data_IF_813521397695
#
_entry.id   IF_813521397695
#
_cell.length_a   1.000
_cell.length_b   1.000
_cell.length_c   1.000
_cell.angle_alpha   90.00
_cell.angle_beta   90.00
_cell.angle_gamma   90.00
#
_symmetry.space_group_name_H-M   'P 1'
#
loop_
_entity.id
_entity.type
_entity.pdbx_description
1 polymer ?
#
# COMPACT_ATOMS: atom_id res chain seq x y z
N UNK A 1 64.81 -19.45 -3.13
CA UNK A 1 63.77 -18.66 -3.25
C UNK A 1 63.50 -17.62 -2.67
N UNK A 2 64.10 -16.34 -2.88
CA UNK A 2 64.26 -15.35 -1.89
C UNK A 2 63.30 -14.69 -1.26
N UNK A 3 63.35 -14.23 -0.06
CA UNK A 3 62.02 -13.74 0.85
C UNK A 3 61.36 -12.50 0.06
N UNK A 4 62.09 -11.78 -1.01
CA UNK A 4 61.57 -11.14 -1.83
C UNK A 4 60.41 -11.40 -2.98
N UNK A 5 60.74 -12.68 -3.89
CA UNK A 5 59.42 -13.54 -4.32
C UNK A 5 58.62 -13.88 -3.78
N UNK A 6 58.39 -14.26 -2.57
CA UNK A 6 57.27 -14.69 -1.44
C UNK A 6 56.33 -13.22 -0.87
N UNK A 7 57.08 -12.07 -0.50
CA UNK A 7 56.53 -11.02 -0.32
C UNK A 7 56.14 -10.29 -1.80
N UNK A 8 56.72 -10.48 -2.66
CA UNK A 8 55.89 -10.06 -3.93
C UNK A 8 54.40 -10.82 -4.52
N UNK A 9 54.45 -12.28 -4.20
CA UNK A 9 53.42 -13.14 -4.21
C UNK A 9 52.61 -12.79 -3.42
N UNK A 10 52.69 -12.81 -2.09
CA UNK A 10 51.77 -12.78 -1.26
C UNK A 10 51.16 -11.32 -1.75
N UNK A 11 52.00 -10.22 -1.93
CA UNK A 11 50.94 -8.92 -2.37
C UNK A 11 50.43 -9.24 -3.45
N UNK A 12 50.86 -9.97 -4.53
CA UNK A 12 49.96 -10.25 -5.71
C UNK A 12 48.94 -10.69 -5.66
N UNK A 13 48.54 -11.61 -4.21
CA UNK A 13 47.92 -12.43 -3.63
C UNK A 13 46.33 -11.33 -3.01
N UNK A 14 46.90 -10.82 -2.47
CA UNK A 14 46.23 -9.49 -1.80
C UNK A 14 45.57 -8.71 -2.69
N UNK A 15 46.41 -8.34 -3.77
CA UNK A 15 45.37 -7.48 -4.76
C UNK A 15 44.52 -8.16 -5.48
N UNK A 16 44.65 -9.59 -6.14
CA UNK A 16 44.20 -10.44 -6.55
C UNK A 16 42.59 -10.57 -5.83
N UNK A 17 42.81 -11.26 -4.21
CA UNK A 17 41.88 -10.89 -3.19
C UNK A 17 41.02 -9.64 -3.30
N UNK A 18 41.79 -8.41 -2.55
CA UNK A 18 40.99 -7.39 -2.85
C UNK A 18 39.89 -6.86 -4.18
N UNK A 19 40.71 -7.28 -5.09
CA UNK A 19 39.90 -7.08 -6.48
C UNK A 19 38.32 -7.70 -6.82
N UNK A 20 38.75 -9.45 -6.46
CA UNK A 20 37.65 -10.14 -6.24
C UNK A 20 36.64 -9.78 -4.89
N UNK A 21 36.99 -9.23 -3.73
CA UNK A 21 36.06 -8.95 -2.87
C UNK A 21 35.66 -7.67 -3.64
N UNK A 22 35.72 -6.41 -3.86
CA UNK A 22 35.52 -5.00 -4.71
C UNK A 22 34.30 -5.75 -5.58
N UNK A 23 34.99 -6.77 -7.26
CA UNK A 23 33.48 -6.92 -7.78
C UNK A 23 32.69 -7.68 -6.99
N UNK A 24 32.92 -8.53 -5.96
CA UNK A 24 31.85 -9.24 -5.43
C UNK A 24 30.46 -8.28 -4.34
N UNK A 25 31.52 -7.14 -4.08
CA UNK A 25 30.77 -6.40 -3.14
C UNK A 25 29.75 -5.33 -4.54
N UNK A 26 30.15 -5.10 -5.29
CA UNK A 26 29.70 -4.22 -6.31
C UNK A 26 28.52 -5.17 -7.05
N UNK A 27 28.52 -6.27 -7.24
CA UNK A 27 27.81 -6.95 -8.02
C UNK A 27 26.80 -7.29 -7.20
N UNK A 28 27.12 -7.89 -6.04
CA UNK A 28 25.87 -8.03 -4.87
C UNK A 28 24.88 -6.57 -4.32
N UNK A 29 25.68 -5.98 -4.15
CA UNK A 29 25.13 -3.96 -4.38
C UNK A 29 24.21 -3.96 -5.94
N UNK A 30 24.80 -4.45 -6.43
CA UNK A 30 23.59 -3.94 -8.12
C UNK A 30 23.04 -4.84 -8.04
N UNK A 31 23.19 -6.33 -7.96
CA UNK A 31 22.04 -7.46 -7.88
C UNK A 31 20.81 -7.01 -6.61
N UNK A 32 21.13 -6.35 -5.35
CA UNK A 32 20.05 -6.23 -4.65
C UNK A 32 19.00 -4.95 -4.58
N UNK A 33 20.17 -3.77 -5.41
CA UNK A 33 19.32 -2.74 -5.78
C UNK A 33 18.24 -3.41 -7.41
N UNK A 34 18.28 -3.96 -8.27
CA UNK A 34 18.00 -4.95 -9.40
C UNK A 34 16.62 -5.04 -8.76
N UNK A 35 16.53 -5.91 -7.63
CA UNK A 35 15.98 -7.38 -7.03
C UNK A 35 15.07 -5.50 -6.64
N UNK A 36 15.28 -5.54 -5.45
CA UNK A 36 14.74 -3.52 -4.79
C UNK A 36 13.70 -3.43 -6.27
N UNK A 37 14.21 -2.94 -7.08
CA UNK A 37 13.62 -2.43 -8.43
C UNK A 37 12.60 -3.33 -9.10
N UNK A 38 12.80 -4.25 -9.06
CA UNK A 38 11.90 -5.10 -9.79
C UNK A 38 10.33 -5.54 -8.94
N UNK A 39 10.61 -5.76 -7.32
CA UNK A 39 9.52 -5.68 -6.43
C UNK A 39 8.86 -4.12 -6.50
N UNK A 40 9.43 -3.06 -6.33
CA UNK A 40 8.58 -1.64 -6.56
C UNK A 40 8.11 -1.49 -7.84
N UNK A 41 8.20 -1.76 -9.14
CA UNK A 41 7.81 -1.79 -10.58
C UNK A 41 6.68 -2.93 -10.26
N UNK A 42 6.76 -4.19 -9.21
CA UNK A 42 5.80 -4.73 -9.64
C UNK A 42 4.69 -4.52 -8.53
N UNK A 43 4.56 -4.17 -7.90
CA UNK A 43 3.98 -2.91 -6.15
C UNK A 43 3.17 -2.12 -7.55
N UNK A 44 4.23 -0.90 -8.54
CA UNK A 44 3.55 -0.08 -9.43
C UNK A 44 2.53 -0.39 -10.44
N UNK A 45 2.73 -1.59 -10.68
CA UNK A 45 1.83 -2.46 -11.31
C UNK A 45 0.39 -3.11 -11.43
N UNK A 46 0.72 -3.14 -10.00
CA UNK A 46 -0.45 -3.46 -8.89
C UNK A 46 -1.53 -2.11 -8.62
N UNK A 47 -0.78 -1.44 -8.18
CA UNK A 47 -1.40 0.23 -7.97
C UNK A 47 -1.56 0.92 -9.26
N UNK A 48 -1.71 0.58 -10.19
CA UNK A 48 -2.20 0.99 -11.63
C UNK A 48 -3.43 0.02 -12.00
N UNK A 49 -3.30 -0.96 -11.61
CA UNK A 49 -4.51 -1.71 -11.59
C UNK A 49 -5.56 -1.20 -11.06
N UNK A 50 -5.15 -1.24 -9.98
CA UNK A 50 -6.13 -1.12 -8.71
C UNK A 50 -6.53 0.80 -9.17
N UNK A 51 -6.05 1.39 -9.47
CA UNK A 51 -6.43 3.04 -10.25
C UNK A 51 -7.28 3.04 -11.11
N UNK A 52 -6.95 1.98 -11.72
CA UNK A 52 -8.00 1.94 -13.49
C UNK A 52 -9.33 1.15 -12.82
N UNK A 53 -9.35 0.51 -12.22
CA UNK A 53 -10.17 -0.38 -11.53
C UNK A 53 -11.09 0.49 -10.69
N UNK A 54 -10.28 1.26 -9.80
CA UNK A 54 -11.72 2.56 -9.15
C UNK A 54 -12.01 3.76 -10.21
N UNK A 55 -11.32 4.23 -11.37
CA UNK A 55 -11.46 4.97 -12.38
C UNK A 55 -13.22 4.32 -12.76
N UNK A 56 -12.46 2.96 -13.21
CA UNK A 56 -14.09 2.59 -13.91
C UNK A 56 -15.04 2.49 -12.91
N UNK A 57 -15.19 2.04 -11.37
CA UNK A 57 -15.66 2.02 -10.38
C UNK A 57 -16.58 4.01 -10.17
N UNK A 58 -15.90 4.86 -10.51
CA UNK A 58 -15.99 5.91 -10.19
C UNK A 58 -17.28 6.00 -11.86
N UNK A 59 -16.86 6.22 -12.54
CA UNK A 59 -17.75 6.03 -13.43
C UNK A 59 -19.38 5.84 -13.64
N UNK A 60 -19.16 3.90 -13.24
CA UNK A 60 -20.47 3.12 -12.86
C UNK A 60 -21.03 3.82 -11.48
N UNK A 61 -20.82 4.28 -10.84
CA UNK A 61 -21.18 4.93 -9.68
C UNK A 61 -21.75 6.24 -10.10
N UNK A 62 -21.18 7.31 -10.73
CA UNK A 62 -21.42 8.67 -11.47
C UNK A 62 -22.66 8.33 -12.30
N UNK A 63 -22.59 7.25 -13.14
CA UNK A 63 -23.81 7.09 -13.59
C UNK A 63 -24.64 6.51 -12.98
N UNK A 64 -24.78 5.68 -12.34
CA UNK A 64 -25.63 5.41 -11.05
C UNK A 64 -26.61 6.61 -10.80
N UNK A 65 -25.41 7.95 -10.15
CA UNK A 65 -26.59 8.78 -9.39
C UNK A 65 -26.99 9.56 -10.28
N UNK A 66 -26.79 9.93 -11.51
CA UNK A 66 -27.46 10.35 -12.70
C UNK A 66 -28.95 10.11 -12.42
N UNK A 67 -28.72 8.04 -13.16
CA UNK A 67 -29.95 7.46 -13.39
C UNK A 67 -30.96 7.77 -12.06
N UNK A 68 -30.63 7.38 -10.74
CA UNK A 68 -31.46 7.20 -9.48
C UNK A 68 -31.32 8.16 -8.85
N UNK A 69 -31.00 10.02 -9.62
CA UNK A 69 -31.19 10.86 -8.50
C UNK A 69 -32.28 11.07 -7.99
N UNK A 70 -33.65 10.95 -8.49
CA UNK A 70 -35.15 11.01 -8.11
C UNK A 70 -35.34 9.96 -6.96
N UNK A 71 -35.07 9.57 -6.29
CA UNK A 71 -34.81 8.02 -4.97
C UNK A 71 -33.93 8.69 -4.57
N UNK A 72 -34.35 9.21 -3.65
CA UNK A 72 -33.55 9.80 -1.99
C UNK A 72 -32.81 8.81 -1.65
N UNK A 73 -33.48 7.79 -0.91
CA UNK A 73 -32.49 6.58 -0.62
C UNK A 73 -31.23 5.79 -1.39
N UNK A 74 -31.61 5.80 -2.75
CA UNK A 74 -30.59 5.04 -3.20
C UNK A 74 -29.37 6.69 -4.08
N UNK A 75 -29.84 7.32 -3.76
CA UNK A 75 -29.17 8.87 -4.36
C UNK A 75 -27.89 8.74 -3.01
N UNK A 76 -28.76 9.14 -1.57
CA UNK A 76 -28.18 9.04 -0.77
C UNK A 76 -26.44 7.50 -0.65
N UNK A 77 -27.46 6.38 -0.47
CA UNK A 77 -26.46 5.66 -0.69
C UNK A 77 -25.34 5.50 -1.69
N UNK A 78 -25.53 5.81 -2.82
CA UNK A 78 -24.73 6.32 -4.28
C UNK A 78 -24.04 7.09 -3.82
N UNK A 79 -24.21 8.52 -3.30
CA UNK A 79 -23.51 9.60 -2.98
C UNK A 79 -22.07 9.03 -1.92
N UNK A 80 -22.77 8.27 -1.00
CA UNK A 80 -21.92 7.81 0.02
C UNK A 80 -20.92 7.16 -0.67
N UNK A 81 -21.17 5.99 -1.57
CA UNK A 81 -20.01 5.39 -2.19
C UNK A 81 -19.17 6.23 -3.15
N UNK A 82 -19.51 6.95 -3.69
CA UNK A 82 -19.16 8.19 -4.57
C UNK A 82 -17.97 8.57 -3.89
N UNK A 83 -18.23 9.23 -2.87
CA UNK A 83 -17.48 10.02 -2.20
C UNK A 83 -16.02 8.88 -1.51
N UNK A 84 -16.22 7.81 -0.98
CA UNK A 84 -15.40 6.70 -0.83
C UNK A 84 -14.42 6.46 -2.31
N UNK A 85 -15.33 6.38 -2.83
CA UNK A 85 -14.32 6.18 -4.47
C UNK A 85 -13.63 7.08 -5.17
N UNK A 86 -14.07 8.53 -4.75
CA UNK A 86 -13.02 9.47 -4.53
C UNK A 86 -11.90 9.65 -4.12
N UNK A 87 -12.12 9.39 -2.70
CA UNK A 87 -10.98 9.11 -1.64
C UNK A 87 -10.42 7.70 -2.55
N UNK A 88 -11.00 6.53 -2.41
CA UNK A 88 -9.85 5.77 -3.08
C UNK A 88 -9.16 5.78 -4.26
N UNK A 89 -9.19 6.40 -5.20
CA UNK A 89 -8.92 7.04 -6.28
C UNK A 89 -8.27 8.03 -6.00
N UNK A 90 -7.82 9.16 -5.35
CA UNK A 90 -7.05 10.47 -5.03
C UNK A 90 -6.27 9.29 -4.16
N UNK A 91 -6.54 8.59 -3.60
CA UNK A 91 -5.52 7.88 -2.47
C UNK A 91 -4.48 6.53 -3.70
N UNK A 92 -5.23 6.45 -5.02
CA UNK A 92 -4.68 5.40 -5.54
C UNK A 92 -3.50 6.25 -6.67
N UNK A 93 -3.98 7.23 -7.00
CA UNK A 93 -3.17 8.03 -7.77
C UNK A 93 -1.94 8.87 -7.10
N UNK A 94 -2.17 8.99 -5.82
CA UNK A 94 -0.97 9.65 -4.92
C UNK A 94 0.17 8.59 -4.81
N UNK A 95 -0.67 7.20 -4.52
CA UNK A 95 0.50 5.89 -4.50
C UNK A 95 1.55 6.03 -5.75
N UNK A 96 0.52 6.21 -6.56
CA UNK A 96 0.99 5.80 -8.12
C UNK A 96 2.75 7.10 -8.58
N UNK A 97 2.06 8.32 -7.99
CA UNK A 97 2.90 9.35 -7.90
C UNK A 97 4.00 9.15 -7.06
N UNK A 98 4.15 8.86 -6.07
CA UNK A 98 4.96 8.37 -5.28
C UNK A 98 6.22 7.25 -5.35
N UNK A 99 5.54 6.10 -5.96
CA UNK A 99 6.09 5.27 -6.37
C UNK A 99 7.04 5.64 -7.67
N UNK A 100 6.58 6.34 -8.42
CA UNK A 100 7.29 6.61 -9.89
C UNK A 100 8.25 7.66 -9.72
N UNK A 101 8.29 8.45 -8.13
CA UNK A 101 9.32 9.37 -8.08
C UNK A 101 10.68 8.50 -7.42
N UNK A 102 10.88 7.14 -7.16
CA UNK A 102 11.33 6.36 -6.20
C UNK A 102 12.83 6.25 -7.84
N UNK A 103 13.90 7.11 -7.27
CA UNK A 103 15.22 7.01 -8.63
C UNK A 103 15.83 6.02 -8.21
N UNK A 104 15.87 5.07 -8.63
CA UNK A 104 16.94 3.91 -8.46
C UNK A 104 18.96 4.27 -8.24
N UNK A 105 18.75 5.47 -9.12
CA UNK A 105 19.86 5.83 -9.32
C UNK A 105 20.65 6.93 -8.56
N UNK A 106 19.90 7.12 -7.26
CA UNK A 106 20.05 8.01 -6.33
C UNK A 106 20.75 7.31 -4.75
N UNK A 107 21.48 8.36 -4.02
CA UNK A 107 21.76 7.61 -3.05
C UNK A 107 20.95 6.62 -2.15
N UNK A 108 21.37 5.81 -1.29
CA UNK A 108 20.62 4.75 -0.71
C UNK A 108 20.01 5.01 -0.16
N UNK A 109 19.96 6.22 1.28
CA UNK A 109 19.30 7.06 2.33
C UNK A 109 18.14 7.54 1.40
N UNK A 110 18.46 8.49 0.11
CA UNK A 110 17.22 8.85 -0.51
C UNK A 110 16.10 7.63 -1.03
N UNK A 111 16.44 6.81 -1.76
CA UNK A 111 15.89 5.61 -2.01
C UNK A 111 15.00 5.11 -0.83
N UNK A 112 15.60 4.91 0.18
CA UNK A 112 15.09 4.57 1.32
C UNK A 112 14.08 5.33 1.53
N UNK A 113 13.93 6.31 2.03
CA UNK A 113 13.81 7.59 2.37
C UNK A 113 12.09 7.43 1.35
N UNK A 114 12.17 7.48 0.38
CA UNK A 114 10.97 7.76 -0.61
C UNK A 114 10.18 6.17 -0.42
N UNK A 115 10.72 4.80 0.07
CA UNK A 115 10.41 3.42 -0.10
C UNK A 115 9.58 3.37 1.27
N UNK A 116 9.74 4.30 2.30
CA UNK A 116 8.94 4.23 3.88
C UNK A 116 7.82 5.59 3.51
N UNK A 117 8.25 6.68 2.98
CA UNK A 117 7.36 7.09 2.20
C UNK A 117 5.77 6.47 1.53
N UNK A 118 6.42 5.70 0.64
CA UNK A 118 4.82 4.97 -0.04
C UNK A 118 4.42 4.22 1.34
N UNK A 119 5.37 4.02 2.16
CA UNK A 119 4.38 2.71 2.97
C UNK A 119 3.67 3.42 3.77
N UNK A 120 4.19 4.79 4.44
CA UNK A 120 4.07 5.42 5.18
C UNK A 120 1.73 6.60 4.55
N UNK A 121 2.30 6.62 3.30
CA UNK A 121 0.93 6.83 2.53
C UNK A 121 0.23 5.51 2.43
N UNK A 122 0.54 4.59 2.23
CA UNK A 122 -0.27 2.76 2.24
C UNK A 122 -1.09 3.19 3.41
N UNK A 123 -0.33 3.33 4.56
CA UNK A 123 -1.08 3.01 5.68
C UNK A 123 -2.11 4.18 6.25
N UNK A 124 -1.77 5.28 5.59
CA UNK A 124 -3.03 6.45 5.77
C UNK A 124 -3.88 5.90 4.94
N UNK A 125 -3.89 5.43 3.50
CA UNK A 125 -4.90 5.03 2.50
C UNK A 125 -5.89 3.90 3.56
N UNK A 126 -4.88 2.86 3.98
CA UNK A 126 -5.77 1.59 4.37
C UNK A 126 -6.16 2.31 5.80
N UNK A 127 -6.03 3.51 6.16
CA UNK A 127 -6.29 4.26 7.84
C UNK A 127 -8.32 4.32 7.01
N UNK A 128 -8.02 5.21 6.05
CA UNK A 128 -9.45 5.84 5.54
C UNK A 128 -10.24 4.76 4.64
N UNK A 129 -9.30 3.66 4.03
CA UNK A 129 -10.96 2.51 3.92
C UNK A 129 -11.62 2.05 4.92
N UNK A 130 -10.74 1.85 6.45
CA UNK A 130 -11.19 1.26 7.25
C UNK A 130 -12.38 2.15 8.01
N UNK A 131 -12.26 3.64 7.83
CA UNK A 131 -13.32 4.37 7.80
C UNK A 131 -14.72 4.18 7.38
N UNK A 132 -14.20 3.51 5.83
CA UNK A 132 -15.56 2.64 4.96
C UNK A 132 -16.18 2.23 5.83
N UNK A 133 -16.00 0.77 6.37
CA UNK A 133 -16.27 -0.44 6.75
C UNK A 133 -17.78 0.09 7.47
N UNK A 134 -18.12 0.72 8.86
CA UNK A 134 -19.49 1.13 9.03
C UNK A 134 -20.51 1.67 8.42
N UNK A 135 -20.31 1.61 6.56
CA UNK A 135 -21.38 1.89 5.68
C UNK A 135 -20.70 0.98 4.37
N UNK A 136 -20.52 -0.48 4.96
CA UNK A 136 -20.62 -1.38 3.90
C UNK A 136 -21.99 -1.62 3.63
N UNK A 137 -23.08 -1.33 4.12
CA UNK A 137 -24.27 -1.63 3.35
C UNK A 137 -24.83 -0.74 1.85
N UNK A 138 -24.14 0.50 2.44
CA UNK A 138 -23.88 1.13 1.10
C UNK A 138 -23.77 0.15 -0.09
N UNK A 139 -23.13 0.14 -0.35
CA UNK A 139 -22.26 -1.04 -1.08
C UNK A 139 -23.12 -1.96 -1.88
N UNK A 140 -23.98 -2.32 -0.52
CA UNK A 140 -24.59 -3.64 -1.12
C UNK A 140 -26.14 -3.29 -1.53
N UNK A 141 -26.42 -2.37 -1.22
CA UNK A 141 -27.91 -1.20 -1.25
C UNK A 141 -27.66 -1.13 -2.75
N UNK A 142 -25.94 -0.82 -3.38
CA UNK A 142 -26.32 0.00 -4.85
C UNK A 142 -25.60 -1.19 -5.17
N UNK A 143 -24.85 -2.00 -5.11
CA UNK A 143 -24.74 -3.35 -5.97
C UNK A 143 -25.58 -4.04 -6.28
N UNK A 144 -26.82 -4.41 -5.33
CA UNK A 144 -27.98 -5.28 -5.40
C UNK A 144 -29.33 -4.53 -6.62
N UNK A 145 -29.47 -2.94 -6.15
CA UNK A 145 -29.48 -2.48 -7.29
C UNK A 145 -29.38 -1.83 -8.61
N UNK A 146 -27.84 -2.23 -8.74
CA UNK A 146 -27.52 -2.09 -10.27
C UNK A 146 -26.99 -3.67 -10.95
N UNK A 147 -27.29 -4.79 -10.05
CA UNK A 147 -26.72 -6.05 -10.48
C UNK A 147 -28.14 -6.93 -11.23
N UNK A 148 -29.04 -6.65 -9.99
CA UNK A 148 -30.08 -7.39 -9.96
C UNK A 148 -31.40 -6.26 -10.45
N UNK A 149 -31.66 -5.36 -10.73
CA UNK A 149 -32.87 -4.31 -10.69
C UNK A 149 -33.11 -4.27 -9.33
N UNK A 150 -33.28 -4.82 -8.26
CA UNK A 150 -33.74 -4.64 -6.99
C UNK A 150 -33.48 -3.75 -5.80
N UNK A 151 -34.15 -2.91 -5.84
CA UNK A 151 -34.15 -2.03 -4.53
C UNK A 151 -34.46 -2.48 -3.43
N UNK A 152 -33.19 -3.27 -2.55
CA UNK A 152 -33.09 -3.86 -1.32
C UNK A 152 -34.24 -3.27 -0.19
N UNK A 153 -33.70 -2.14 -0.43
CA UNK A 153 -34.62 -0.86 0.83
C UNK A 153 -36.04 -1.12 0.82
N UNK A 154 -36.79 -1.19 -0.31
CA UNK A 154 -37.86 -1.16 -0.27
C UNK A 154 -38.40 -2.50 0.85
N UNK A 155 -37.73 -3.42 0.59
CA UNK A 155 -37.71 -4.60 1.39
C UNK A 155 -37.39 -5.24 2.83
N UNK A 156 -37.01 -3.98 3.64
CA UNK A 156 -36.68 -3.53 4.77
C UNK A 156 -37.37 -2.71 5.98
N UNK A 157 -37.82 -3.72 6.80
CA UNK A 157 -38.48 -3.78 7.99
C UNK A 157 -38.25 -2.24 8.41
N UNK A 158 -38.54 -1.03 8.75
CA UNK A 158 -38.23 0.08 9.66
C UNK A 158 -37.29 0.31 10.61
N UNK A 159 -37.44 -0.98 11.77
CA UNK A 159 -37.29 -1.42 12.86
C UNK A 159 -35.68 -1.96 12.67
N UNK A 160 -35.52 -2.60 11.60
CA UNK A 160 -34.44 -3.34 11.07
C UNK A 160 -33.43 -2.07 10.84
N UNK A 161 -34.27 -1.06 9.95
CA UNK A 161 -32.65 0.09 10.38
C UNK A 161 -32.60 0.95 10.63
N UNK A 162 -33.25 1.08 11.94
CA UNK A 162 -32.95 1.35 13.63
C UNK A 162 -31.72 0.78 14.18
N UNK A 163 -32.09 -0.59 14.26
CA UNK A 163 -31.08 -1.42 15.17
C UNK A 163 -30.11 -1.45 14.02
N UNK A 164 -29.38 -0.94 12.67
CA UNK A 164 -28.71 -1.33 12.11
C UNK A 164 -27.86 0.00 12.12
N UNK A 165 -28.12 1.47 12.23
CA UNK A 165 -27.63 2.69 12.29
C UNK A 165 -27.10 2.19 14.27
N UNK A 166 -27.89 2.09 15.07
CA UNK A 166 -27.41 1.72 16.31
C UNK A 166 -26.02 0.90 16.44
N UNK A 167 -26.27 -0.22 15.86
CA UNK A 167 -24.82 -0.93 15.38
C UNK A 167 -23.88 -0.76 14.81
N UNK A 168 -23.72 0.09 13.78
CA UNK A 168 -22.86 0.78 13.10
C UNK A 168 -22.52 1.84 13.89
N UNK A 169 -22.96 2.51 14.27
CA UNK A 169 -22.62 3.92 15.24
C UNK A 169 -21.95 3.29 16.81
N UNK A 170 -22.14 2.44 17.22
CA UNK A 170 -21.12 1.54 18.28
C UNK A 170 -19.68 0.31 17.96
N UNK A 171 -20.00 0.49 16.15
CA UNK A 171 -18.64 -0.30 15.31
C UNK A 171 -18.17 0.79 15.52
N UNK A 172 -17.76 2.13 15.63
CA UNK A 172 -17.26 3.64 15.20
C UNK A 172 -16.10 3.64 16.23
N UNK A 173 -16.46 3.12 17.36
CA UNK A 173 -15.77 2.90 19.02
C UNK A 173 -14.77 2.35 18.50
N UNK A 174 -14.80 1.02 18.31
CA UNK A 174 -13.72 0.25 18.12
C UNK A 174 -13.16 0.42 17.00
N UNK A 175 -13.57 0.99 15.82
CA UNK A 175 -12.37 1.65 14.50
C UNK A 175 -11.67 2.53 15.05
N UNK A 176 -12.13 3.63 15.51
CA UNK A 176 -11.83 4.83 15.93
C UNK A 176 -10.66 4.37 16.79
N UNK A 177 -11.04 3.88 17.94
CA UNK A 177 -9.74 3.12 18.44
C UNK A 177 -8.55 1.99 18.18
N UNK A 178 -8.92 2.01 17.14
CA UNK A 178 -7.83 0.69 16.18
C UNK A 178 -6.85 1.68 14.90
N UNK A 179 -7.76 2.90 14.41
CA UNK A 179 -7.11 3.83 13.59
C UNK A 179 -6.26 4.75 14.45
N UNK A 180 -6.27 5.09 15.95
CA UNK A 180 -5.54 6.06 16.40
C UNK A 180 -4.64 5.07 16.51
N UNK A 181 -4.39 4.16 17.36
CA UNK A 181 -3.65 2.54 17.23
C UNK A 181 -2.51 2.07 16.37
N UNK A 182 -3.32 2.06 15.21
CA UNK A 182 -2.85 2.02 13.92
C UNK A 182 -1.32 2.64 13.48
N UNK A 183 -0.10 3.05 13.97
CA UNK A 183 0.55 4.13 14.02
C UNK A 183 2.19 3.49 13.63
N UNK A 184 3.16 3.66 13.05
CA UNK A 184 4.51 3.47 13.38
C UNK A 184 4.99 3.46 14.64
N UNK A 185 4.44 4.04 15.22
CA UNK A 185 4.86 4.41 16.80
C UNK A 185 4.78 3.17 17.89
N UNK A 186 3.47 2.47 17.78
CA UNK A 186 2.79 1.53 18.52
C UNK A 186 2.59 -0.20 17.51
N UNK A 187 4.61 -0.13 16.83
CA UNK A 187 5.05 -1.05 16.54
C UNK A 187 5.49 -2.26 17.35
N UNK A 188 5.54 -1.86 18.54
CA UNK A 188 5.63 -2.65 20.10
C UNK A 188 4.60 -3.78 19.99
N UNK A 189 3.35 -3.42 19.60
CA UNK A 189 1.82 -3.97 19.40
C UNK A 189 2.23 -5.03 18.61
N UNK A 190 1.97 -6.46 18.70
CA UNK A 190 2.14 -7.45 17.59
C UNK A 190 0.73 -7.30 16.75
N UNK A 191 -0.10 -7.19 17.02
CA UNK A 191 -0.97 -6.89 16.11
C UNK A 191 -0.69 -5.74 14.82
N UNK A 192 -0.93 -4.41 15.64
CA UNK A 192 -0.30 -3.54 15.15
C UNK A 192 0.79 -3.90 14.07
N UNK A 193 2.04 -4.35 14.74
CA UNK A 193 2.69 -5.17 13.68
C UNK A 193 2.60 -5.89 12.55
N UNK A 194 1.65 -6.83 12.55
CA UNK A 194 1.26 -7.74 11.88
C UNK A 194 0.37 -7.11 11.04
N UNK A 195 -0.38 -5.81 11.59
CA UNK A 195 -0.79 -5.44 10.22
C UNK A 195 -0.66 -4.53 9.22
N UNK A 196 0.22 -3.81 10.06
CA UNK A 196 1.27 -2.59 9.27
C UNK A 196 2.00 -3.89 8.29
N UNK A 197 2.88 -4.88 8.74
CA UNK A 197 3.32 -5.74 7.51
C UNK A 197 2.51 -6.23 6.35
N UNK A 198 1.62 -6.63 6.59
CA UNK A 198 0.45 -7.20 5.79
C UNK A 198 0.52 -6.20 5.13
N UNK A 199 -0.05 -4.86 5.47
CA UNK A 199 -0.56 -3.64 4.80
C UNK A 199 0.45 -2.92 3.87
N UNK A 200 1.50 -2.12 3.99
CA UNK A 200 2.84 -1.94 3.71
C UNK A 200 3.07 -2.65 1.96
N UNK A 201 2.27 -3.89 2.39
CA UNK A 201 3.20 -5.23 1.39
C UNK A 201 3.88 -5.90 1.80
N UNK A 202 4.27 -6.69 1.64
CA UNK A 202 5.28 -7.67 1.77
C UNK A 202 6.82 -7.60 0.83
N UNK A 203 6.10 -6.85 -0.49
CA UNK A 203 7.06 -6.68 -1.68
C UNK A 203 7.72 -5.15 -1.15
N UNK A 204 7.08 -4.17 -0.50
CA UNK A 204 7.88 -2.90 -0.13
C UNK A 204 8.91 -3.20 1.14
N UNK A 205 8.17 -4.06 2.37
CA UNK A 205 9.31 -4.96 3.03
C UNK A 205 10.16 -5.81 2.66
N UNK A 206 9.84 -6.40 1.53
CA UNK A 206 11.38 -7.29 0.69
C UNK A 206 12.29 -6.36 0.27
N UNK A 207 11.43 -5.23 -0.51
CA UNK A 207 12.48 -3.92 -0.88
C UNK A 207 12.98 -3.03 -0.31
N UNK A 208 13.00 -3.19 0.84
CA UNK A 208 14.02 -2.28 2.51
C UNK A 208 14.48 -2.88 2.89
N UNK A 209 14.47 -4.60 3.07
CA UNK A 209 15.34 -5.37 3.26
C UNK A 209 16.89 -5.50 2.12
N UNK A 210 16.60 -6.06 1.03
CA UNK A 210 17.56 -5.90 0.15
C UNK A 210 17.99 -4.36 -0.13
N UNK A 211 17.49 -3.28 0.71
CA UNK A 211 18.34 -2.23 1.00
C UNK A 211 19.18 -2.03 1.65
N UNK A 212 18.79 -2.56 2.68
CA UNK A 212 19.64 -2.65 4.52
C UNK A 212 20.80 -3.97 4.20
N UNK A 213 20.57 -4.76 3.26
CA UNK A 213 21.86 -5.76 3.20
C UNK A 213 22.66 -4.87 2.63
N UNK A 214 22.21 -4.01 1.31
CA UNK A 214 23.67 -2.98 1.10
C UNK A 214 24.16 -1.92 1.95
N UNK A 215 23.52 -1.60 3.03
CA UNK A 215 24.22 -0.83 4.20
C UNK A 215 24.93 -1.91 4.55
N UNK A 216 25.00 -2.82 5.40
CA UNK A 216 25.25 -4.12 6.21
C UNK A 216 26.67 -3.99 5.41
N UNK A 217 26.94 -3.99 3.82
CA UNK A 217 28.52 -4.56 3.17
C UNK A 217 28.58 -2.99 3.29
N UNK A 218 28.23 -2.05 3.84
CA UNK A 218 29.44 -1.01 3.79
C UNK A 218 29.67 -0.56 4.93
N UNK A 219 29.35 -0.87 6.05
CA UNK A 219 29.79 -1.05 7.52
C UNK A 219 30.89 -1.60 7.86
#
# INVERSE_FOLDING_TARGET
MEAHELKQLLAAYDRKLDHTLRLNETVLKNMNLEKSKGKMRTVLIYRIVELVSFAILALVIGNYLVSNWIHIHLALSGSIIGIFTLIALSGSIGQVVLLQQIDFSKPLVEIREKVELVNAHGLLFIKLLFLSAPIWWAYAIVAIDIFLDIDFYLYLEPNFVVRYLILNALLLIPIIWAFNKLTHKNLHISWVRKTIEFLSGRKTTEALEFLNEIEEFKK
#
